data_IF_983375927689
#
_entry.id   IF_983375927689
#
_cell.length_a   1.000
_cell.length_b   1.000
_cell.length_c   1.000
_cell.angle_alpha   90.00
_cell.angle_beta   90.00
_cell.angle_gamma   90.00
#
_symmetry.space_group_name_H-M   'P 1'
#
loop_
_entity.id
_entity.type
_entity.pdbx_description
1 polymer ?
#
# COMPACT_ATOMS: atom_id res chain seq x y z
N UNK A 1 8.35 4.59 24.97
CA UNK A 1 8.55 5.08 24.01
C UNK A 1 7.87 6.29 23.72
N UNK A 2 7.93 7.76 23.29
CA UNK A 2 7.76 8.50 23.19
C UNK A 2 6.97 8.48 21.51
N UNK A 3 5.66 9.63 21.76
CA UNK A 3 4.88 9.32 20.17
C UNK A 3 5.42 10.22 19.24
N UNK A 4 6.70 10.60 19.22
CA UNK A 4 7.34 11.00 18.12
C UNK A 4 7.98 10.14 17.44
N UNK A 5 8.84 9.09 18.50
CA UNK A 5 9.46 7.79 18.02
C UNK A 5 8.63 6.87 17.17
N UNK A 6 7.48 6.73 17.71
CA UNK A 6 6.01 5.97 17.12
C UNK A 6 5.84 6.72 15.62
N UNK A 7 5.73 8.19 15.51
CA UNK A 7 5.72 8.64 14.20
C UNK A 7 6.84 8.17 13.63
N UNK A 8 7.80 8.71 14.15
CA UNK A 8 9.15 8.46 12.94
C UNK A 8 9.27 7.06 12.44
N UNK A 9 9.22 5.80 13.47
CA UNK A 9 8.78 4.13 13.13
C UNK A 9 8.10 4.63 11.71
N UNK A 10 6.81 4.82 12.02
CA UNK A 10 5.71 4.79 11.18
C UNK A 10 5.89 5.12 9.98
N UNK A 11 6.57 6.27 9.86
CA UNK A 11 6.98 7.00 8.07
C UNK A 11 8.00 6.32 7.68
N UNK A 12 9.48 6.03 8.50
CA UNK A 12 10.13 4.82 7.64
C UNK A 12 9.64 3.12 7.39
N UNK A 13 8.51 2.91 8.17
CA UNK A 13 7.96 1.53 7.76
C UNK A 13 6.92 2.14 6.19
N UNK A 14 6.30 3.12 6.02
CA UNK A 14 5.31 3.71 5.61
C UNK A 14 6.17 3.79 4.04
N UNK A 15 7.72 4.09 4.15
CA UNK A 15 7.78 4.66 2.79
C UNK A 15 8.74 3.06 2.51
N UNK A 16 8.77 2.76 2.91
CA UNK A 16 9.65 0.90 2.34
C UNK A 16 8.36 0.45 1.09
N UNK A 17 8.90 0.37 0.26
CA UNK A 17 7.90 -0.15 -0.97
C UNK A 17 7.56 -1.61 -0.53
N UNK A 18 6.36 -2.15 -1.47
CA UNK A 18 5.88 -3.82 -1.50
C UNK A 18 7.39 -4.02 -2.26
N UNK A 19 8.05 -5.16 -2.01
CA UNK A 19 8.55 -5.55 -3.51
C UNK A 19 7.66 -7.04 -3.63
N UNK A 20 7.50 -7.23 -5.43
CA UNK A 20 6.37 -7.98 -5.61
C UNK A 20 7.43 -8.91 -6.48
N UNK A 21 8.38 -9.36 -6.32
CA UNK A 21 8.97 -10.49 -7.31
C UNK A 21 9.69 -11.26 -5.86
N UNK A 22 10.28 -12.58 -6.68
CA UNK A 22 10.19 -13.41 -6.02
C UNK A 22 11.72 -13.48 -5.11
N UNK A 23 12.05 -14.12 -4.43
CA UNK A 23 13.77 -14.27 -3.57
C UNK A 23 14.29 -14.47 -4.57
N UNK A 24 14.28 -15.09 -5.40
CA UNK A 24 15.05 -15.97 -6.09
C UNK A 24 15.92 -14.99 -7.52
N UNK A 25 14.40 -13.85 -8.12
CA UNK A 25 14.86 -12.13 -8.72
C UNK A 25 15.52 -11.72 -8.16
N UNK A 26 15.21 -11.72 -6.51
CA UNK A 26 15.87 -10.90 -5.67
C UNK A 26 17.48 -11.27 -6.04
N UNK A 27 17.71 -12.56 -5.92
CA UNK A 27 19.22 -13.12 -5.76
C UNK A 27 20.03 -12.63 -7.25
N UNK A 28 19.21 -13.00 -8.30
CA UNK A 28 20.00 -12.67 -9.34
C UNK A 28 20.40 -11.48 -9.74
N UNK A 29 19.00 -10.54 -9.19
CA UNK A 29 19.64 -9.62 -9.80
C UNK A 29 19.93 -8.09 -8.61
N UNK A 30 21.13 -9.00 -7.42
CA UNK A 30 21.69 -8.23 -6.28
C UNK A 30 20.14 -7.69 -5.36
N UNK A 31 19.60 -7.49 -5.19
CA UNK A 31 17.75 -6.71 -4.79
C UNK A 31 17.55 -7.40 -3.61
N UNK A 32 18.72 -8.54 -3.21
CA UNK A 32 18.27 -9.32 -1.99
C UNK A 32 17.56 -8.64 -0.59
N UNK A 33 18.78 -7.38 -0.32
CA UNK A 33 18.31 -6.40 0.45
C UNK A 33 17.13 -6.02 0.47
N UNK A 34 16.39 -5.42 -0.12
CA UNK A 34 15.23 -4.67 -0.46
C UNK A 34 13.89 -6.11 -0.54
N UNK A 35 14.28 -6.84 -1.14
CA UNK A 35 13.31 -8.47 -0.95
C UNK A 35 13.36 -8.77 0.83
N UNK A 36 14.24 -8.47 1.71
CA UNK A 36 14.24 -9.09 3.12
C UNK A 36 13.59 -8.22 4.19
N UNK A 37 13.83 -6.86 3.64
CA UNK A 37 13.31 -5.15 4.02
C UNK A 37 11.75 -5.45 4.11
N UNK A 38 11.31 -5.47 2.60
CA UNK A 38 9.92 -5.58 2.13
C UNK A 38 9.02 -6.68 3.18
N UNK A 39 9.67 -7.60 3.04
CA UNK A 39 9.38 -8.98 3.77
C UNK A 39 9.29 -9.16 5.53
N UNK A 40 9.70 -8.17 5.73
CA UNK A 40 10.35 -7.59 7.23
C UNK A 40 8.59 -6.61 7.93
N UNK A 41 9.19 -5.70 6.73
CA UNK A 41 7.17 -5.02 7.05
C UNK A 41 6.36 -5.66 6.32
N UNK A 42 6.30 -6.81 5.78
CA UNK A 42 4.62 -7.03 5.21
C UNK A 42 4.51 -8.19 6.68
N UNK A 43 5.63 -8.39 7.70
CA UNK A 43 5.52 -9.36 8.58
C UNK A 43 5.16 -8.44 9.68
N UNK A 44 5.48 -7.31 9.96
CA UNK A 44 5.10 -6.50 10.81
C UNK A 44 3.26 -5.72 10.32
N UNK A 45 3.29 -5.63 9.51
CA UNK A 45 1.79 -5.29 8.90
C UNK A 45 0.86 -6.41 9.19
N UNK A 46 1.40 -7.60 9.21
CA UNK A 46 0.39 -8.66 9.90
C UNK A 46 -0.16 -8.72 11.20
N UNK A 47 1.45 -8.23 11.70
CA UNK A 47 1.32 -8.36 13.39
C UNK A 47 0.18 -6.86 13.56
N UNK A 48 -0.17 -5.89 12.86
CA UNK A 48 -0.07 -4.76 13.50
C UNK A 48 -1.83 -4.88 12.65
N UNK A 49 -2.18 -5.62 11.75
CA UNK A 49 -3.33 -5.79 11.82
C UNK A 49 -4.45 -6.35 12.47
N UNK A 50 -3.37 -8.07 12.92
CA UNK A 50 -4.32 -8.73 14.14
C UNK A 50 -4.61 -7.97 15.57
N UNK A 51 -3.94 -7.14 16.04
CA UNK A 51 -3.90 -5.85 16.58
C UNK A 51 -4.64 -5.34 16.58
N UNK A 52 -4.82 -4.18 15.83
CA UNK A 52 -5.68 -3.70 15.28
C UNK A 52 -7.19 -4.08 14.97
N UNK A 53 -7.15 -5.15 14.80
CA UNK A 53 -8.75 -6.03 14.56
C UNK A 53 -9.23 -6.55 16.36
N UNK A 54 -8.12 -6.77 16.89
CA UNK A 54 -9.04 -7.12 18.48
C UNK A 54 -8.42 -6.00 19.56
N UNK A 55 -8.30 -5.00 19.09
CA UNK A 55 -7.95 -3.59 20.39
C UNK A 55 -9.88 -2.84 19.61
N UNK A 56 -10.05 -3.21 18.56
CA UNK A 56 -11.02 -2.44 17.30
C UNK A 56 -12.64 -3.38 17.34
N UNK A 57 -12.63 -4.60 18.34
CA UNK A 57 -13.49 -5.36 18.34
C UNK A 57 -13.81 -5.56 19.47
N UNK A 58 -14.74 -4.95 19.95
CA UNK A 58 -16.02 -4.93 21.04
C UNK A 58 -17.45 -4.69 20.70
N UNK A 59 -18.14 -5.68 21.98
CA UNK A 59 -19.73 -5.35 21.93
C UNK A 59 -20.04 -6.53 20.41
N UNK A 60 -19.71 -7.66 20.00
CA UNK A 60 -19.59 -8.27 18.74
C UNK A 60 -19.12 -7.17 17.86
N UNK A 61 -19.12 -5.87 17.66
CA UNK A 61 -19.10 -5.07 16.51
C UNK A 61 -17.46 -4.68 16.11
N UNK A 62 -16.98 -4.96 15.23
CA UNK A 62 -15.59 -4.38 14.44
C UNK A 62 -15.43 -2.90 13.85
N UNK A 63 -15.35 -2.16 14.28
CA UNK A 63 -15.07 -0.71 14.37
C UNK A 63 -13.58 -1.01 12.64
N UNK A 64 -14.11 -1.32 11.73
CA UNK A 64 -13.35 -1.57 10.69
C UNK A 64 -12.71 -0.06 10.13
N UNK A 65 -13.45 0.95 10.53
CA UNK A 65 -12.79 2.05 9.77
C UNK A 65 -11.51 2.42 10.88
N UNK A 66 -11.72 2.53 12.03
CA UNK A 66 -10.63 2.98 12.99
C UNK A 66 -9.13 1.57 12.81
N UNK A 67 -9.70 0.22 12.71
CA UNK A 67 -8.93 -0.76 12.31
C UNK A 67 -7.86 -0.22 11.27
N UNK A 68 -8.62 0.06 10.09
CA UNK A 68 -7.88 0.23 8.72
C UNK A 68 -7.06 1.24 9.17
N UNK A 69 -7.59 2.29 9.27
CA UNK A 69 -7.21 3.37 9.57
C UNK A 69 -5.61 3.31 10.38
N UNK A 70 -5.76 2.95 11.38
CA UNK A 70 -4.57 2.78 12.64
C UNK A 70 -2.97 1.82 11.67
N UNK A 71 -3.48 0.96 10.93
CA UNK A 71 -2.54 -0.11 10.22
C UNK A 71 -2.22 0.89 8.90
N UNK A 72 -3.01 1.50 8.19
CA UNK A 72 -2.85 2.50 7.19
C UNK A 72 -2.09 3.61 7.22
N UNK A 73 -2.23 4.03 8.25
CA UNK A 73 -0.87 5.47 8.91
C UNK A 73 0.14 4.79 9.03
N UNK A 74 0.37 3.59 9.32
CA UNK A 74 1.68 2.51 9.90
C UNK A 74 2.64 2.32 8.56
N UNK A 75 1.55 1.45 7.35
CA UNK A 75 2.17 0.70 6.57
C UNK A 75 1.93 1.05 5.19
N UNK A 76 1.19 2.27 4.82
CA UNK A 76 0.38 2.55 3.31
C UNK A 76 -1.10 1.61 3.28
N UNK A 77 -1.88 2.12 2.73
CA UNK A 77 -2.68 1.27 1.83
C UNK A 77 -2.43 0.06 1.08
N UNK A 78 -1.74 0.42 -0.02
CA UNK A 78 -0.88 -0.89 -0.71
C UNK A 78 -0.33 -2.02 -0.15
N UNK A 79 0.46 -1.36 1.22
CA UNK A 79 0.56 -2.89 1.70
C UNK A 79 -0.37 -3.43 3.00
N UNK A 80 -1.60 -2.81 3.47
CA UNK A 80 -2.55 -3.42 4.18
C UNK A 80 -2.99 -3.68 3.20
N UNK A 81 -3.70 -3.52 2.00
CA UNK A 81 -4.48 -4.53 0.54
C UNK A 81 -3.12 -5.46 0.44
N UNK A 82 -1.77 -5.52 0.05
CA UNK A 82 -0.93 -6.65 -0.13
C UNK A 82 -0.96 -8.07 0.76
N UNK A 83 -0.98 -7.96 2.00
CA UNK A 83 -1.21 -8.69 3.09
C UNK A 83 -2.32 -9.27 3.49
N UNK A 84 -3.42 -8.06 3.19
CA UNK A 84 -4.97 -9.17 3.15
C UNK A 84 -5.32 -9.84 2.01
N UNK A 85 -4.82 -9.27 1.03
CA UNK A 85 -4.90 -10.07 -0.17
C UNK A 85 -4.58 -11.38 -0.36
N UNK A 86 -3.26 -11.73 -0.10
CA UNK A 86 -2.43 -12.85 0.36
C UNK A 86 -3.27 -13.50 1.36
N UNK A 87 -3.77 -12.71 2.19
CA UNK A 87 -4.23 -13.86 3.54
C UNK A 87 -5.86 -14.32 2.96
N UNK A 88 -6.55 -13.46 2.07
CA UNK A 88 -7.49 -14.29 1.29
C UNK A 88 -7.64 -15.14 0.28
N UNK A 89 -6.29 -14.93 -0.47
CA UNK A 89 -6.08 -16.16 -1.12
C UNK A 89 -5.86 -17.43 0.07
N UNK A 90 -4.68 -17.70 0.50
CA UNK A 90 -4.56 -18.37 1.70
C UNK A 90 -5.75 -19.24 1.76
N UNK A 91 -6.96 -18.35 2.52
CA UNK A 91 -7.97 -18.68 2.91
C UNK A 91 -9.22 -18.72 1.85
N UNK A 92 -8.86 -18.86 0.81
CA UNK A 92 -10.04 -19.16 -0.28
C UNK A 92 -11.13 -20.02 -0.15
N UNK A 93 -10.43 -21.56 0.67
CA UNK A 93 -11.88 -22.24 0.62
C UNK A 93 -12.42 -21.86 1.94
N UNK A 94 -12.63 -20.62 2.99
CA UNK A 94 -12.85 -20.61 4.09
C UNK A 94 -14.66 -20.22 3.72
N UNK A 95 -15.57 -20.19 4.15
CA UNK A 95 -17.25 -19.93 3.55
C UNK A 95 -17.13 -18.59 4.21
N UNK A 96 -16.61 -17.98 4.94
CA UNK A 96 -16.59 -16.61 6.05
C UNK A 96 -16.37 -15.82 5.10
N UNK A 97 -15.67 -15.85 4.23
CA UNK A 97 -14.93 -14.71 3.22
C UNK A 97 -15.86 -14.68 1.70
N UNK A 98 -16.58 -13.45 1.67
CA UNK A 98 -17.16 -13.15 0.38
C UNK A 98 -16.40 -13.62 -0.55
N UNK A 99 -17.41 -13.68 -1.88
CA UNK A 99 -16.84 -14.09 -3.33
C UNK A 99 -16.30 -12.63 -3.80
N UNK A 100 -17.01 -11.38 -3.34
CA UNK A 100 -16.48 -10.42 -4.08
C UNK A 100 -14.58 -10.14 -3.29
N UNK A 101 -14.34 -10.75 -2.04
CA UNK A 101 -13.20 -10.30 -1.41
C UNK A 101 -12.28 -11.44 -1.69
N UNK A 102 -12.55 -12.65 -2.25
CA UNK A 102 -12.07 -13.97 -3.06
C UNK A 102 -11.39 -13.31 -3.94
N UNK A 103 -12.22 -12.30 -5.30
CA UNK A 103 -12.13 -12.21 -6.89
C UNK A 103 -11.63 -11.08 -6.62
N UNK A 104 -11.30 -10.42 -5.65
CA UNK A 104 -10.40 -9.03 -5.88
C UNK A 104 -9.13 -9.67 -5.29
N UNK A 105 -9.15 -10.56 -4.50
CA UNK A 105 -7.77 -10.94 -3.80
C UNK A 105 -7.09 -11.22 -4.81
N UNK A 106 -7.34 -12.47 -5.73
CA UNK A 106 -6.84 -12.95 -7.52
C UNK A 106 -6.13 -11.86 -7.87
N UNK A 107 -6.92 -10.41 -8.22
CA UNK A 107 -6.81 -8.90 -8.60
C UNK A 107 -4.91 -8.29 -8.41
N UNK A 108 -4.84 -8.78 -6.90
CA UNK A 108 -3.46 -8.63 -6.47
C UNK A 108 -2.51 -9.10 -6.51
N UNK A 109 -1.17 -9.10 -7.32
CA UNK A 109 -0.49 -9.39 -7.37
C UNK A 109 0.39 -9.98 -6.66
N UNK A 110 -0.05 -10.99 -5.60
CA UNK A 110 1.48 -11.88 -4.93
C UNK A 110 2.04 -12.32 -5.22
N UNK A 111 3.25 -12.40 -4.70
CA UNK A 111 4.26 -13.24 -5.08
C UNK A 111 4.21 -14.62 -4.31
N UNK A 112 3.97 -15.81 -5.03
CA UNK A 112 4.03 -16.79 -4.56
C UNK A 112 5.58 -17.68 -4.48
N UNK A 113 6.59 -17.11 -3.65
CA UNK A 113 7.52 -17.35 -3.32
C UNK A 113 7.49 -19.15 -2.50
N UNK A 114 7.92 -19.99 -3.22
CA UNK A 114 7.79 -21.72 -2.65
C UNK A 114 9.71 -21.83 -2.09
N UNK A 115 9.93 -22.32 -1.22
CA UNK A 115 11.51 -22.16 -0.88
C UNK A 115 11.75 -23.25 -1.74
N UNK A 116 12.75 -24.33 -1.49
CA UNK A 116 13.23 -25.43 -2.16
C UNK A 116 12.81 -26.79 -1.93
N UNK A 117 11.94 -26.57 -0.48
CA UNK A 117 11.54 -27.72 0.10
C UNK A 117 9.98 -27.33 0.00
N UNK A 118 9.19 -26.47 -1.05
CA UNK A 118 7.66 -26.01 -1.47
C UNK A 118 7.15 -25.31 -0.46
N UNK A 119 7.73 -24.83 0.69
CA UNK A 119 7.25 -24.05 1.52
C UNK A 119 6.98 -22.56 1.29
N UNK A 120 6.08 -22.15 0.85
CA UNK A 120 5.86 -20.42 0.04
C UNK A 120 5.60 -19.87 1.54
N UNK A 121 6.52 -18.63 1.80
CA UNK A 121 7.09 -17.90 2.44
C UNK A 121 6.21 -16.70 2.39
N UNK A 122 5.04 -16.55 1.87
CA UNK A 122 4.13 -15.95 1.81
C UNK A 122 3.32 -15.81 2.87
N UNK A 123 3.17 -17.46 3.77
CA UNK A 123 2.47 -17.90 4.64
C UNK A 123 3.36 -16.73 5.38
N UNK A 124 3.96 -16.59 5.87
CA UNK A 124 4.58 -15.96 7.24
C UNK A 124 4.15 -14.24 7.74
N UNK A 125 3.44 -13.70 6.57
CA UNK A 125 2.60 -12.82 6.96
C UNK A 125 0.87 -13.02 6.41
N UNK A 126 0.47 -13.99 6.95
CA UNK A 126 -0.76 -14.02 7.04
C UNK A 126 -1.36 -14.09 8.18
N UNK A 127 -2.81 -13.06 8.25
CA UNK A 127 -3.31 -12.70 9.79
C UNK A 127 -4.16 -13.94 9.94
N UNK A 128 -3.56 -15.09 10.38
CA UNK A 128 -4.36 -15.96 11.04
C UNK A 128 -4.39 -16.36 12.43
N UNK A 129 -4.47 -15.55 12.87
CA UNK A 129 -4.64 -14.98 14.34
C UNK A 129 -6.61 -14.77 14.70
N UNK A 130 -6.77 -14.14 14.04
CA UNK A 130 -8.14 -13.72 13.87
C UNK A 130 -9.23 -14.37 13.25
N UNK A 131 -10.42 -14.18 13.42
CA UNK A 131 -11.39 -15.30 12.90
C UNK A 131 -11.16 -14.43 11.47
N UNK A 132 -11.52 -15.18 10.17
CA UNK A 132 -11.66 -15.18 8.83
C UNK A 132 -12.77 -14.15 8.36
N UNK A 133 -13.92 -14.13 9.46
CA UNK A 133 -15.33 -13.44 9.18
C UNK A 133 -14.44 -11.95 9.88
N UNK A 134 -13.84 -11.51 10.61
CA UNK A 134 -13.22 -10.15 10.76
C UNK A 134 -12.15 -9.86 9.90
N UNK A 135 -11.58 -10.18 9.59
CA UNK A 135 -11.25 -10.53 8.55
C UNK A 135 -11.85 -9.55 7.05
N UNK A 136 -12.57 -10.66 6.50
CA UNK A 136 -13.57 -10.38 5.26
C UNK A 136 -13.93 -9.41 5.73
N UNK A 137 -14.68 -9.23 6.59
CA UNK A 137 -15.28 -6.99 7.14
C UNK A 137 -14.01 -6.19 6.68
N UNK A 138 -13.25 -6.52 7.88
CA UNK A 138 -12.08 -5.64 6.91
C UNK A 138 -11.48 -5.01 6.18
N UNK A 139 -11.67 -6.56 4.99
CA UNK A 139 -10.92 -6.47 3.52
C UNK A 139 -12.13 -5.67 2.72
N UNK A 140 -13.12 -5.63 3.25
CA UNK A 140 -14.34 -4.89 2.54
C UNK A 140 -13.86 -3.60 2.64
N UNK A 141 -13.85 -2.79 3.88
CA UNK A 141 -13.44 -1.74 4.39
C UNK A 141 -12.22 -0.91 3.04
N UNK A 142 -11.16 -1.94 3.35
CA UNK A 142 -9.83 -1.36 3.08
C UNK A 142 -10.20 -1.74 1.46
N UNK A 143 -10.94 -2.34 0.64
CA UNK A 143 -11.16 -2.19 -0.92
C UNK A 143 -12.24 -0.75 -0.95
N UNK A 144 -12.98 -0.65 -0.21
CA UNK A 144 -13.31 0.62 -0.26
C UNK A 144 -12.82 2.30 -0.18
N UNK A 145 -11.82 1.77 0.78
CA UNK A 145 -10.93 2.97 0.78
C UNK A 145 -10.17 2.77 -0.64
N UNK A 146 -9.34 1.95 -0.82
CA UNK A 146 -8.68 1.92 -2.31
C UNK A 146 -9.28 2.61 -3.24
N UNK A 147 -10.90 2.33 -3.40
CA UNK A 147 -11.53 2.72 -4.24
C UNK A 147 -11.67 3.84 -4.36
N UNK A 148 -11.81 4.73 -3.14
CA UNK A 148 -11.98 5.99 -3.05
C UNK A 148 -10.87 6.74 -3.74
N UNK A 149 -9.47 6.03 -2.85
CA UNK A 149 -8.17 6.89 -3.33
C UNK A 149 -7.98 6.86 -4.90
N UNK A 150 -8.45 5.92 -5.61
CA UNK A 150 -8.49 5.89 -7.15
C UNK A 150 -9.76 6.74 -7.70
N UNK A 151 -10.79 7.02 -7.36
CA UNK A 151 -11.67 7.79 -7.79
C UNK A 151 -11.68 9.42 -7.32
N UNK A 152 -10.36 9.46 -6.20
CA UNK A 152 -10.31 10.83 -5.62
C UNK A 152 -9.53 11.56 -7.40
N UNK A 153 -10.02 12.60 -7.60
CA UNK A 153 -8.99 12.79 -8.15
C UNK A 153 -7.62 13.41 -8.32
N UNK A 154 -6.37 12.69 -8.81
CA UNK A 154 -5.06 12.46 -8.50
C UNK A 154 -4.81 14.12 -9.09
N UNK A 155 -4.17 14.91 -8.05
CA UNK A 155 -3.95 16.65 -8.13
C UNK A 155 -3.51 16.93 -9.38
N UNK A 156 -4.78 16.88 -10.59
CA UNK A 156 -4.07 17.45 -11.73
C UNK A 156 -4.22 18.74 -11.77
N UNK A 157 -2.71 18.91 -12.42
CA UNK A 157 -1.71 20.29 -12.55
C UNK A 157 -2.93 21.05 -12.90
N UNK A 158 -3.82 22.31 -12.09
CA UNK A 158 -4.49 22.75 -12.83
C UNK A 158 -4.45 23.48 -13.90
N UNK A 159 -5.55 23.51 -14.57
CA UNK A 159 -5.32 23.99 -15.98
C UNK A 159 -4.94 25.47 -16.13
N UNK A 160 -4.96 26.41 -14.84
CA UNK A 160 -4.70 27.85 -14.50
C UNK A 160 -3.30 27.86 -14.33
N UNK A 161 -2.26 26.56 -13.37
CA UNK A 161 -0.67 26.72 -13.81
C UNK A 161 -0.36 26.05 -15.04
N UNK A 162 -0.96 25.68 -16.21
CA UNK A 162 -0.35 25.18 -17.05
C UNK A 162 -0.76 26.26 -18.41
N UNK A 163 -1.83 27.50 -17.88
CA UNK A 163 -1.91 28.98 -18.74
C UNK A 163 -0.87 29.82 -17.53
N UNK A 164 -0.77 29.65 -16.50
CA UNK A 164 0.07 30.63 -15.95
C UNK A 164 1.35 30.33 -16.43
N UNK A 165 1.72 29.43 -16.44
CA UNK A 165 3.01 28.37 -17.01
C UNK A 165 3.50 29.22 -18.72
N UNK A 166 2.26 28.72 -19.66
CA UNK A 166 2.35 29.15 -20.92
C UNK A 166 2.45 31.09 -21.14
N UNK A 167 1.36 31.66 -20.05
CA UNK A 167 1.50 33.22 -20.24
C UNK A 167 3.54 33.47 -19.51
N UNK A 168 4.01 33.28 -18.93
CA UNK A 168 5.19 33.46 -18.28
C UNK A 168 6.38 33.22 -19.47
N UNK A 169 6.25 31.90 -20.42
CA UNK A 169 6.52 31.75 -21.09
C UNK A 169 6.42 32.81 -22.65
N UNK A 170 5.36 33.20 -22.52
CA UNK A 170 4.80 34.03 -24.00
C UNK A 170 5.73 35.45 -23.54
N UNK A 171 5.96 35.36 -22.16
CA UNK A 171 6.06 36.78 -21.94
C UNK A 171 7.66 36.95 -22.06
N UNK A 172 8.46 36.22 -21.52
CA UNK A 172 10.33 35.64 -21.27
C UNK A 172 10.44 35.67 -23.22
N UNK A 173 9.44 35.37 -24.02
CA UNK A 173 10.29 35.02 -25.45
C UNK A 173 10.14 36.26 -25.79
N UNK A 174 8.79 36.86 -25.43
CA UNK A 174 8.46 38.42 -26.22
C UNK A 174 8.99 39.39 -26.08
N UNK A 175 9.99 39.07 -24.47
CA UNK A 175 11.18 40.22 -24.36
C UNK A 175 12.42 39.81 -24.98
N UNK A 176 12.94 38.48 -25.05
CA UNK A 176 13.87 38.62 -25.99
C UNK A 176 13.90 38.42 -27.27
N UNK A 177 12.73 39.02 -28.01
CA UNK A 177 12.32 39.36 -29.21
C UNK A 177 12.90 40.83 -29.59
N UNK A 178 12.86 41.91 -28.72
CA UNK A 178 12.81 43.09 -28.49
C UNK A 178 14.20 43.85 -28.64
N UNK A 179 15.46 43.10 -28.65
CA UNK A 179 16.08 43.63 -28.81
C UNK A 179 17.13 42.99 -29.90
N UNK A 180 16.84 43.98 -31.60
CA UNK A 180 17.66 44.11 -32.46
C UNK A 180 18.66 45.82 -32.47
N UNK A 181 20.04 45.25 -32.43
CA UNK A 181 21.09 46.09 -33.40
C UNK A 181 21.20 47.35 -33.12
N UNK A 182 21.93 48.01 -31.90
CA UNK A 182 22.50 49.46 -32.06
C UNK A 182 24.44 48.54 -33.16
N UNK A 183 24.11 48.54 -34.21
CA UNK A 183 25.84 49.31 -34.93
C UNK A 183 25.86 50.63 -34.70
N UNK A 184 26.88 50.89 -34.16
CA UNK A 184 28.15 51.97 -35.26
C UNK A 184 28.72 52.59 -33.63
#
# INVERSE_FOLDING_TARGET
MERNDIQKISSETANIPVYKQSAEYAIEHDELPAYRESFRVNMACRDALESAIHESYHDYCLDTGKAAAQVAAQFGMERVAYVLANTVRAFDHDGRISRDNKAWAQTVPVCTDADEWGHERSRYFLVSQVNPGLVNLLVSRVREELAKEKAAPAKRPSVLEKIQKNKTAIQTKTAEKKLPGQER
#
